data_IF_293398305119
#
_entry.id   IF_293398305119
#
_cell.length_a   1.000
_cell.length_b   1.000
_cell.length_c   1.000
_cell.angle_alpha   90.00
_cell.angle_beta   90.00
_cell.angle_gamma   90.00
#
_symmetry.space_group_name_H-M   'P 1'
#
loop_
_entity.id
_entity.type
_entity.pdbx_description
1 polymer ?
#
# COMPACT_ATOMS: atom_id res chain seq x y z
N UNK A 1 62.47 -17.35 -62.30
CA UNK A 1 60.88 -17.40 -62.00
C UNK A 1 60.69 -18.04 -60.80
N UNK A 2 61.72 -17.40 -59.36
CA UNK A 2 61.25 -17.84 -58.20
C UNK A 2 60.63 -16.70 -57.40
N UNK A 3 61.00 -15.30 -58.35
CA UNK A 3 60.47 -14.04 -57.77
C UNK A 3 59.04 -13.88 -57.75
N UNK A 4 58.43 -14.25 -59.29
CA UNK A 4 56.91 -14.50 -59.39
C UNK A 4 56.42 -15.13 -58.24
N UNK A 5 56.71 -16.03 -57.65
CA UNK A 5 55.98 -17.32 -56.60
C UNK A 5 55.75 -16.46 -55.31
N UNK A 6 56.90 -15.86 -55.32
CA UNK A 6 56.92 -15.41 -53.78
C UNK A 6 56.36 -13.95 -53.77
N UNK A 7 55.49 -13.27 -54.61
CA UNK A 7 54.85 -12.20 -54.69
C UNK A 7 53.16 -12.70 -54.20
N UNK A 8 53.37 -13.97 -54.82
CA UNK A 8 51.61 -14.33 -55.41
C UNK A 8 51.41 -15.14 -53.90
N UNK A 9 52.56 -15.98 -53.41
CA UNK A 9 52.21 -15.98 -51.50
C UNK A 9 52.00 -15.19 -50.59
N UNK A 10 52.52 -13.71 -50.70
CA UNK A 10 52.32 -12.64 -49.59
C UNK A 10 51.00 -11.98 -50.38
N UNK A 11 50.60 -11.81 -51.28
CA UNK A 11 49.48 -11.03 -52.07
C UNK A 11 48.20 -12.02 -51.26
N UNK A 12 48.61 -13.10 -51.29
CA UNK A 12 47.49 -14.06 -50.68
C UNK A 12 47.40 -14.20 -49.06
N UNK A 13 48.51 -14.36 -48.36
CA UNK A 13 48.47 -14.22 -46.97
C UNK A 13 47.77 -12.82 -46.29
N UNK A 14 47.52 -11.61 -47.33
CA UNK A 14 47.59 -10.13 -47.12
C UNK A 14 45.95 -10.73 -46.79
N UNK A 15 45.20 -11.07 -48.33
CA UNK A 15 43.78 -11.05 -48.50
C UNK A 15 42.96 -12.16 -47.29
N UNK A 16 43.80 -13.36 -46.81
CA UNK A 16 43.16 -14.22 -46.33
C UNK A 16 42.90 -13.31 -44.74
N UNK A 17 43.98 -12.81 -43.94
CA UNK A 17 44.51 -11.67 -43.25
C UNK A 17 43.57 -10.47 -42.96
N UNK A 18 43.43 -9.76 -44.16
CA UNK A 18 41.78 -8.88 -44.12
C UNK A 18 40.57 -9.65 -44.16
N UNK A 19 40.45 -10.54 -44.60
CA UNK A 19 39.20 -11.41 -44.93
C UNK A 19 38.86 -11.68 -43.10
N UNK A 20 39.71 -12.25 -42.47
CA UNK A 20 39.22 -12.82 -41.47
C UNK A 20 39.15 -11.65 -39.99
N UNK A 21 39.84 -10.10 -40.30
CA UNK A 21 39.62 -9.42 -39.44
C UNK A 21 38.40 -8.55 -40.13
N UNK A 22 38.19 -9.09 -41.19
CA UNK A 22 36.43 -8.05 -41.68
C UNK A 22 35.52 -8.83 -40.90
N UNK A 23 35.23 -10.58 -41.28
CA UNK A 23 34.33 -11.50 -40.60
C UNK A 23 34.38 -11.05 -39.02
N UNK A 24 35.87 -11.13 -38.69
CA UNK A 24 35.47 -10.47 -36.82
C UNK A 24 35.12 -9.49 -36.37
N UNK A 25 35.29 -8.48 -37.17
CA UNK A 25 34.71 -6.97 -36.92
C UNK A 25 33.04 -7.41 -37.31
N UNK A 26 32.45 -7.57 -38.18
CA UNK A 26 31.24 -7.56 -38.65
C UNK A 26 30.58 -8.63 -37.30
N UNK A 27 30.87 -10.02 -37.01
CA UNK A 27 30.18 -10.52 -36.00
C UNK A 27 30.12 -10.10 -35.06
N UNK A 28 31.24 -8.80 -34.23
CA UNK A 28 31.34 -8.04 -33.37
C UNK A 28 29.92 -7.03 -33.50
N UNK A 29 29.82 -6.63 -34.84
CA UNK A 29 28.73 -5.66 -35.20
C UNK A 29 27.73 -6.03 -34.99
N UNK A 30 27.27 -7.12 -35.60
CA UNK A 30 25.83 -8.27 -35.88
C UNK A 30 25.72 -8.53 -34.24
N UNK A 31 26.72 -9.25 -33.15
CA UNK A 31 26.31 -9.20 -31.77
C UNK A 31 25.97 -8.24 -31.40
N UNK A 32 26.63 -7.55 -31.70
CA UNK A 32 25.85 -5.89 -30.50
C UNK A 32 24.95 -5.05 -31.18
N UNK A 33 24.42 -5.51 -32.77
CA UNK A 33 22.77 -5.06 -32.77
C UNK A 33 21.66 -6.03 -32.40
N UNK A 34 22.35 -7.35 -31.89
CA UNK A 34 21.16 -8.68 -31.47
C UNK A 34 21.06 -8.63 -30.04
N UNK A 35 22.24 -7.99 -29.18
CA UNK A 35 21.68 -7.67 -28.06
C UNK A 35 19.96 -7.23 -27.59
N UNK A 36 19.18 -8.07 -26.85
CA UNK A 36 17.73 -7.68 -26.87
C UNK A 36 18.24 -6.44 -25.70
N UNK A 37 17.08 -5.64 -25.86
CA UNK A 37 17.41 -4.66 -24.77
C UNK A 37 16.62 -4.78 -23.51
N UNK A 38 16.17 -6.05 -23.62
CA UNK A 38 15.49 -6.93 -22.47
C UNK A 38 16.42 -6.94 -21.14
N UNK A 39 17.48 -7.25 -21.51
CA UNK A 39 18.83 -7.24 -20.11
C UNK A 39 18.74 -6.32 -19.51
N UNK A 40 19.13 -4.89 -19.54
CA UNK A 40 18.88 -3.89 -18.52
C UNK A 40 17.35 -3.39 -17.85
N UNK A 41 16.97 -3.73 -18.73
CA UNK A 41 15.43 -3.85 -17.80
C UNK A 41 15.05 -4.78 -16.52
N UNK A 42 15.50 -6.44 -17.01
CA UNK A 42 15.45 -7.27 -16.10
C UNK A 42 16.11 -6.72 -14.85
N UNK A 43 17.56 -6.34 -14.98
CA UNK A 43 18.63 -5.96 -14.05
C UNK A 43 17.86 -4.96 -13.66
N UNK A 44 17.38 -3.72 -13.69
CA UNK A 44 16.72 -2.43 -13.16
C UNK A 44 15.64 -3.03 -12.95
N UNK A 45 14.94 -4.09 -13.05
CA UNK A 45 13.66 -4.48 -12.65
C UNK A 45 13.88 -5.50 -10.87
N UNK A 46 15.21 -6.01 -11.56
CA UNK A 46 15.76 -6.82 -10.12
C UNK A 46 16.27 -6.02 -8.98
N UNK A 47 17.07 -5.13 -9.20
CA UNK A 47 17.51 -4.03 -8.33
C UNK A 47 16.00 -2.82 -8.19
N UNK A 48 15.02 -2.79 -8.41
CA UNK A 48 14.42 -2.00 -8.39
C UNK A 48 13.19 -2.98 -7.01
N UNK A 49 13.34 -4.72 -7.26
CA UNK A 49 12.87 -5.55 -6.50
C UNK A 49 13.79 -5.37 -5.11
N UNK A 50 15.16 -5.40 -5.57
CA UNK A 50 15.89 -5.87 -4.03
C UNK A 50 16.11 -4.48 -3.31
N UNK A 51 15.67 -3.03 -3.51
CA UNK A 51 15.21 -1.90 -3.23
C UNK A 51 14.23 -2.02 -2.49
N UNK A 52 12.90 -3.15 -2.49
CA UNK A 52 11.67 -2.61 -2.14
C UNK A 52 11.70 -3.67 -0.61
N UNK A 53 13.30 -4.74 -0.70
CA UNK A 53 12.86 -5.34 0.33
C UNK A 53 13.86 -4.42 1.14
N UNK A 54 14.32 -3.36 0.66
CA UNK A 54 14.96 -2.47 1.84
C UNK A 54 14.36 -1.42 2.51
N UNK A 55 13.03 -1.14 1.56
CA UNK A 55 12.41 0.31 1.83
C UNK A 55 11.97 -0.03 3.42
N UNK A 56 11.31 -0.76 4.12
CA UNK A 56 11.25 -0.36 5.33
C UNK A 56 12.02 -0.99 6.61
N UNK A 57 12.00 0.34 7.23
CA UNK A 57 12.79 0.74 8.12
C UNK A 57 12.03 -0.12 9.33
N UNK A 58 12.56 -1.00 10.15
CA UNK A 58 12.47 -1.20 11.37
C UNK A 58 12.53 0.01 12.02
N UNK A 59 12.02 0.24 13.35
CA UNK A 59 12.19 0.53 14.69
C UNK A 59 12.48 -0.05 16.22
N UNK A 60 13.47 0.12 16.79
CA UNK A 60 14.03 -1.03 17.87
C UNK A 60 15.05 0.78 18.66
N UNK A 61 14.48 1.04 19.72
CA UNK A 61 13.00 0.98 20.36
C UNK A 61 12.20 1.42 19.20
N UNK A 62 10.52 0.75 19.50
CA UNK A 62 9.21 1.62 18.76
C UNK A 62 9.45 2.88 19.10
N UNK A 63 8.74 3.81 18.12
CA UNK A 63 9.01 5.12 18.60
C UNK A 63 7.21 5.84 18.99
N UNK A 64 7.21 6.69 19.53
CA UNK A 64 5.61 7.07 20.07
C UNK A 64 5.30 7.99 18.56
N UNK A 65 3.89 7.61 18.35
CA UNK A 65 3.06 7.95 17.33
C UNK A 65 2.50 9.38 18.18
N UNK A 66 2.56 10.91 16.96
CA UNK A 66 1.72 11.55 17.92
C UNK A 66 0.43 11.27 18.08
N UNK A 67 -0.69 11.97 18.83
CA UNK A 67 -1.94 12.33 18.92
C UNK A 67 -2.81 12.87 17.64
N UNK A 68 -2.87 12.02 16.29
CA UNK A 68 -3.47 12.65 14.92
C UNK A 68 -4.92 12.38 15.19
N UNK A 69 -5.88 13.52 14.53
CA UNK A 69 -7.33 13.78 14.21
C UNK A 69 -7.80 13.04 12.91
N UNK A 70 -8.42 12.45 12.26
CA UNK A 70 -9.23 12.40 11.16
C UNK A 70 -10.35 12.05 10.70
N UNK A 71 -11.43 11.72 10.13
CA UNK A 71 -12.63 11.34 9.80
C UNK A 71 -12.97 9.78 9.19
N UNK A 72 -13.47 9.25 9.52
CA UNK A 72 -14.08 7.91 9.23
C UNK A 72 -15.11 8.35 7.48
N UNK A 73 -15.38 7.20 6.93
CA UNK A 73 -16.43 7.69 5.52
C UNK A 73 -18.07 8.16 5.84
N UNK A 74 -18.11 8.23 7.41
CA UNK A 74 -19.26 8.42 7.82
C UNK A 74 -19.18 9.83 8.43
N UNK A 75 -17.73 10.67 8.50
CA UNK A 75 -17.55 11.72 8.98
C UNK A 75 -17.12 12.09 10.37
N UNK A 76 -17.37 11.08 10.85
CA UNK A 76 -16.86 10.84 12.74
C UNK A 76 -15.66 11.40 12.78
N UNK A 77 -15.17 12.28 13.83
CA UNK A 77 -13.82 11.87 14.50
C UNK A 77 -13.02 10.63 15.06
N UNK A 78 -12.29 10.23 14.80
CA UNK A 78 -11.55 9.44 14.95
C UNK A 78 -10.05 9.70 15.29
N UNK A 79 -9.46 8.95 15.76
CA UNK A 79 -7.73 9.10 15.95
C UNK A 79 -7.21 7.43 15.99
N UNK A 80 -5.95 7.49 15.85
CA UNK A 80 -5.43 6.24 16.06
C UNK A 80 -5.58 5.22 17.28
N UNK A 81 -6.13 5.89 18.42
CA UNK A 81 -6.58 5.49 20.17
C UNK A 81 -7.69 4.12 19.47
N UNK A 82 -8.70 4.78 18.42
CA UNK A 82 -9.65 4.07 18.00
C UNK A 82 -9.13 2.39 18.21
N UNK A 83 -7.74 2.34 17.22
CA UNK A 83 -7.12 0.87 16.70
C UNK A 83 -6.38 0.34 17.74
N UNK A 84 -6.17 0.89 18.87
CA UNK A 84 -5.73 0.10 20.16
C UNK A 84 -6.05 -1.36 19.91
N UNK A 85 -5.12 -2.14 20.22
CA UNK A 85 -5.61 -3.66 20.29
C UNK A 85 -4.69 -4.38 18.98
N UNK A 86 -5.08 -3.50 18.14
CA UNK A 86 -4.44 -4.11 16.65
C UNK A 86 -3.18 -3.44 16.05
N UNK A 87 -2.67 -4.32 15.60
CA UNK A 87 -1.48 -3.91 14.60
C UNK A 87 -2.18 -3.32 13.47
N UNK A 88 -1.64 -2.18 13.32
CA UNK A 88 -2.36 -0.98 11.90
C UNK A 88 -0.91 -1.16 11.20
N UNK A 89 -1.59 -0.81 9.81
CA UNK A 89 -0.48 -0.41 8.69
C UNK A 89 -1.40 1.03 7.81
N UNK A 90 -0.94 1.64 8.72
CA UNK A 90 -1.21 3.19 8.20
C UNK A 90 -0.70 3.76 7.27
N UNK A 91 -1.13 4.21 6.04
CA UNK A 91 -0.92 4.25 4.83
C UNK A 91 -1.60 5.82 4.76
N UNK A 92 -0.34 6.62 4.59
CA UNK A 92 -0.79 8.73 4.21
C UNK A 92 -0.70 8.73 2.37
N UNK A 93 -1.77 8.83 2.03
CA UNK A 93 -1.60 9.34 0.57
C UNK A 93 -3.06 10.31 0.32
N UNK A 94 -3.16 10.01 -1.30
CA UNK A 94 -3.85 11.22 -1.88
C UNK A 94 -4.17 10.79 -3.36
N UNK A 95 -5.61 11.07 -3.72
CA UNK A 95 -6.10 10.66 -5.14
C UNK A 95 -5.08 11.51 -6.06
N UNK A 96 -4.75 12.37 -6.13
CA UNK A 96 -3.75 13.49 -7.24
C UNK A 96 -2.45 12.37 -6.95
N UNK A 97 -2.12 12.21 -5.43
CA UNK A 97 -0.35 10.88 -5.64
C UNK A 97 -0.72 10.16 -6.77
N UNK A 98 0.27 9.97 -7.80
CA UNK A 98 0.07 8.53 -8.72
C UNK A 98 0.71 7.61 -8.25
N UNK A 99 1.83 7.68 -7.69
CA UNK A 99 2.71 6.47 -6.88
C UNK A 99 1.98 5.87 -6.07
N UNK A 100 0.69 6.88 -5.47
CA UNK A 100 -0.29 5.80 -4.34
C UNK A 100 -1.17 5.21 -4.77
N UNK A 101 -1.75 6.11 -5.64
CA UNK A 101 -2.98 4.99 -6.40
C UNK A 101 -2.82 3.98 -7.44
N UNK A 102 -1.76 3.57 -7.62
CA UNK A 102 -1.06 2.39 -7.87
C UNK A 102 -0.98 1.02 -6.68
N UNK A 103 -0.56 1.74 -5.52
CA UNK A 103 -0.28 0.82 -4.49
C UNK A 103 -2.00 0.41 -4.09
N UNK A 104 -2.80 1.03 -4.20
CA UNK A 104 -4.10 1.09 -3.39
C UNK A 104 -5.01 -0.08 -3.31
N UNK A 105 -4.55 -0.63 -4.51
CA UNK A 105 -5.26 -2.11 -5.13
C UNK A 105 -4.76 -3.50 -4.00
N UNK A 106 -2.97 -3.45 -4.34
CA UNK A 106 -2.25 -4.37 -3.44
C UNK A 106 -3.03 -4.06 -1.69
N UNK A 107 -3.04 -2.70 -1.22
CA UNK A 107 -3.23 -2.27 0.10
C UNK A 107 -4.68 -3.25 0.17
N UNK A 108 -6.09 -2.74 -0.51
CA UNK A 108 -6.92 -3.47 -0.92
C UNK A 108 -7.16 -5.04 -0.65
N UNK A 109 -6.45 -5.50 -1.49
CA UNK A 109 -6.42 -7.24 -1.52
C UNK A 109 -5.32 -7.70 -0.19
N UNK A 110 -4.63 -6.82 1.06
CA UNK A 110 -3.97 -7.39 1.80
C UNK A 110 -5.19 -7.27 2.80
N UNK A 111 -5.99 -6.33 3.19
CA UNK A 111 -6.75 -5.75 3.85
C UNK A 111 -8.12 -6.65 3.93
N UNK A 112 -7.62 -7.76 2.47
CA UNK A 112 -9.11 -8.59 2.49
C UNK A 112 -8.26 -9.67 2.69
N UNK A 113 -7.19 -10.30 3.12
CA UNK A 113 -6.13 -11.09 3.22
C UNK A 113 -5.90 -11.04 4.64
N UNK A 114 -5.39 -10.44 5.38
CA UNK A 114 -5.45 -10.09 6.70
C UNK A 114 -6.17 -8.97 7.71
N UNK A 115 -7.09 -8.36 6.89
CA UNK A 115 -7.86 -7.77 8.03
C UNK A 115 -8.77 -8.54 9.13
N UNK A 116 -9.23 -7.94 10.06
CA UNK A 116 -9.75 -8.38 11.48
C UNK A 116 -10.07 -7.65 12.57
N UNK A 117 -9.80 -8.22 13.73
CA UNK A 117 -9.77 -8.35 14.85
C UNK A 117 -8.98 -7.54 15.21
N UNK A 118 -7.37 -8.52 14.60
CA UNK A 118 -6.10 -8.08 15.20
C UNK A 118 -5.25 -7.33 14.21
N UNK A 119 -5.34 -6.85 12.89
CA UNK A 119 -4.76 -5.81 12.21
C UNK A 119 -5.94 -5.19 11.28
N UNK A 120 -5.59 -3.78 10.96
CA UNK A 120 -5.88 -3.20 9.75
C UNK A 120 -5.23 -2.16 8.92
N UNK A 121 -5.67 -2.29 8.05
CA UNK A 121 -4.81 -1.18 6.54
C UNK A 121 -5.64 0.64 7.14
N UNK A 122 -5.35 1.09 7.56
CA UNK A 122 -5.76 2.59 7.38
C UNK A 122 -5.13 3.41 6.19
N UNK A 123 -6.17 3.47 5.40
CA UNK A 123 -5.73 4.09 4.19
C UNK A 123 -6.20 5.63 4.59
N UNK A 124 -5.24 6.36 5.06
CA UNK A 124 -5.75 7.81 5.48
C UNK A 124 -5.33 8.65 4.78
N UNK A 125 -6.47 9.24 3.75
CA UNK A 125 -6.47 10.63 2.82
C UNK A 125 -6.04 11.89 3.02
N UNK A 126 -5.34 12.42 2.64
CA UNK A 126 -5.05 14.08 2.97
C UNK A 126 -5.84 14.85 1.65
N UNK A 127 -6.70 14.28 0.85
CA UNK A 127 -7.36 15.04 -0.03
C UNK A 127 -8.29 16.59 0.79
N UNK A 128 -7.76 17.80 0.26
CA UNK A 128 -9.01 18.49 0.07
C UNK A 128 -10.37 18.24 0.60
N UNK A 129 -10.69 17.67 -0.78
CA UNK A 129 -12.09 17.36 -1.39
C UNK A 129 -12.68 16.24 -0.14
N UNK A 130 -11.39 15.98 0.87
CA UNK A 130 -12.31 15.11 1.46
C UNK A 130 -12.83 13.53 0.85
N UNK A 131 -13.70 12.70 1.95
CA UNK A 131 -14.43 12.30 1.62
C UNK A 131 -14.80 11.91 0.43
N UNK A 132 -15.65 12.65 -0.41
CA UNK A 132 -15.95 12.68 -1.53
C UNK A 132 -14.59 12.20 -2.59
N UNK A 133 -13.89 12.99 -2.55
CA UNK A 133 -12.78 12.50 -3.38
C UNK A 133 -12.08 11.20 -3.72
N UNK A 134 -12.18 10.30 -2.36
CA UNK A 134 -11.81 9.07 -1.65
C UNK A 134 -13.03 8.28 -2.31
N UNK A 135 -14.13 8.83 -2.03
CA UNK A 135 -15.59 7.40 -2.43
C UNK A 135 -15.33 7.94 -4.18
N UNK A 136 -15.30 8.96 -4.83
CA UNK A 136 -14.89 8.80 -6.50
C UNK A 136 -13.94 7.58 -7.03
N UNK A 137 -12.46 7.48 -6.14
CA UNK A 137 -11.55 6.74 -6.57
C UNK A 137 -11.48 5.34 -6.02
N UNK A 138 -12.28 5.13 -4.94
CA UNK A 138 -12.73 3.70 -4.96
C UNK A 138 -13.93 3.48 -5.71
N UNK A 139 -14.82 3.73 -6.10
CA UNK A 139 -15.39 3.35 -7.27
C UNK A 139 -14.95 3.20 -8.88
N UNK A 140 -13.87 4.31 -8.96
CA UNK A 140 -13.26 3.71 -10.48
C UNK A 140 -12.24 2.90 -10.09
N UNK A 141 -11.31 2.12 -9.07
CA UNK A 141 -10.45 1.54 -9.20
C UNK A 141 -11.12 0.04 -8.44
N UNK A 142 -12.30 -0.07 -7.79
CA UNK A 142 -13.17 -1.16 -7.48
C UNK A 142 -12.41 -1.57 -6.38
N UNK A 143 -12.41 -0.55 -5.19
CA UNK A 143 -11.84 -1.15 -3.74
C UNK A 143 -12.93 -1.23 -2.90
N UNK A 144 -12.36 -2.57 -2.07
CA UNK A 144 -14.22 -3.36 -2.06
C UNK A 144 -13.75 -3.59 -0.15
N UNK A 145 -12.58 -3.81 0.43
CA UNK A 145 -11.92 -4.06 1.95
C UNK A 145 -11.89 -2.83 2.33
N UNK A 146 -10.91 -1.81 1.55
CA UNK A 146 -10.50 -0.42 2.80
C UNK A 146 -11.60 0.55 3.17
N UNK A 147 -11.64 0.29 4.13
CA UNK A 147 -12.39 1.54 5.08
C UNK A 147 -12.09 2.86 4.74
N UNK A 148 -12.39 4.09 4.71
CA UNK A 148 -11.98 5.40 4.21
C UNK A 148 -11.95 5.56 5.41
N UNK A 149 -10.90 6.73 5.25
CA UNK A 149 -10.25 7.54 5.95
C UNK A 149 -9.93 9.09 5.88
N UNK A 150 -9.94 9.96 6.04
CA UNK A 150 -9.92 11.33 5.25
C UNK A 150 -9.37 12.33 6.59
N UNK A 151 -8.19 12.91 6.33
CA UNK A 151 -7.82 14.54 7.22
C UNK A 151 -7.95 15.53 5.80
N UNK A 152 -9.06 15.92 5.51
CA UNK A 152 -8.99 17.31 4.84
C UNK A 152 -7.94 18.05 4.59
N UNK A 153 -7.62 18.92 6.24
CA UNK A 153 -6.74 19.48 6.89
C UNK A 153 -4.96 18.88 6.42
N UNK A 154 -4.69 18.00 5.84
CA UNK A 154 -3.39 17.24 5.94
C UNK A 154 -2.61 17.48 7.03
N UNK A 155 -2.91 18.04 8.42
CA UNK A 155 -2.22 17.82 9.44
C UNK A 155 -1.72 16.50 10.23
N UNK A 156 -2.36 15.19 9.94
CA UNK A 156 -2.32 14.69 10.45
C UNK A 156 -0.71 13.30 9.09
N UNK A 157 -0.55 14.27 8.26
CA UNK A 157 0.68 14.22 7.47
C UNK A 157 1.60 14.52 8.27
N UNK A 158 1.89 15.86 8.22
CA UNK A 158 2.85 16.72 8.81
C UNK A 158 2.92 16.36 10.29
N UNK A 159 1.97 16.12 11.19
CA UNK A 159 2.39 15.48 12.46
C UNK A 159 3.39 14.19 12.71
N UNK A 160 2.76 13.19 11.52
CA UNK A 160 3.26 11.96 11.83
C UNK A 160 4.86 12.10 10.59
N UNK A 161 5.00 12.88 10.53
CA UNK A 161 6.46 13.01 9.81
C UNK A 161 6.45 12.67 8.53
N UNK A 162 5.20 12.85 7.53
CA UNK A 162 5.11 12.21 6.35
C UNK A 162 6.36 13.41 5.37
N UNK A 163 7.34 12.87 4.95
CA UNK A 163 8.18 13.81 3.97
C UNK A 163 7.97 14.09 2.61
N UNK A 164 7.07 12.93 2.40
CA UNK A 164 6.32 12.38 1.18
C UNK A 164 5.08 11.53 1.10
N UNK A 165 4.31 11.34 -0.17
CA UNK A 165 3.41 10.46 -0.61
C UNK A 165 4.16 9.72 -1.49
N UNK A 166 3.08 8.31 -1.19
CA UNK A 166 3.16 7.72 -0.14
C UNK A 166 3.95 7.45 1.13
N UNK A 167 3.49 7.55 1.79
CA UNK A 167 4.30 7.23 3.98
C UNK A 167 3.53 6.01 4.54
N UNK A 168 4.25 5.07 4.43
CA UNK A 168 3.19 3.99 5.58
C UNK A 168 4.37 3.81 6.91
N UNK A 169 3.42 3.99 8.14
CA UNK A 169 3.53 3.23 9.44
C UNK A 169 2.95 2.03 9.67
N UNK A 170 3.46 0.84 10.27
CA UNK A 170 3.71 0.15 10.77
C UNK A 170 3.32 0.11 12.54
N UNK A 171 2.24 0.37 12.63
CA UNK A 171 1.40 0.37 14.36
C UNK A 171 1.70 -0.87 14.60
N UNK A 172 2.06 -0.78 16.35
CA UNK A 172 1.97 -2.01 16.85
C UNK A 172 0.80 -1.61 18.01
N UNK A 173 -0.02 -2.98 18.53
CA UNK A 173 -0.74 -2.60 19.53
C UNK A 173 -0.80 -1.78 20.60
N UNK A 174 0.20 -1.50 21.32
CA UNK A 174 0.21 -0.51 22.26
C UNK A 174 0.53 0.77 21.19
N UNK A 175 0.06 0.88 20.31
CA UNK A 175 -0.45 2.56 19.33
C UNK A 175 1.44 3.00 19.11
N UNK A 176 2.29 2.00 18.99
CA UNK A 176 3.92 2.79 19.12
C UNK A 176 4.21 2.60 17.50
N UNK A 177 5.07 3.58 16.74
CA UNK A 177 5.28 3.04 15.38
C UNK A 177 6.90 2.13 15.64
N UNK A 178 6.45 0.66 14.87
CA UNK A 178 7.89 -0.34 14.60
C UNK A 178 8.28 -0.21 13.77
N UNK A 179 7.58 0.33 12.79
CA UNK A 179 8.27 0.44 11.63
C UNK A 179 7.78 1.93 10.07
N UNK A 180 8.69 2.16 9.18
CA UNK A 180 7.77 3.03 8.28
C UNK A 180 8.53 2.61 7.17
N UNK A 181 8.09 2.95 6.11
CA UNK A 181 8.23 2.50 4.36
C UNK A 181 7.67 4.70 4.06
N UNK A 182 8.69 4.90 2.82
CA UNK A 182 8.68 6.31 1.97
C UNK A 182 8.60 5.27 0.79
N UNK A 183 7.46 5.91 0.01
CA UNK A 183 7.58 5.70 -1.30
C UNK A 183 6.13 4.22 -1.50
N UNK A 184 5.91 4.10 -2.76
CA UNK A 184 5.31 3.33 -3.04
C UNK A 184 5.47 1.99 -2.64
N UNK A 185 4.55 0.76 -2.03
CA UNK A 185 5.05 -0.74 -2.08
C UNK A 185 4.09 -1.20 -3.24
N UNK A 186 4.25 -2.76 -2.97
CA UNK A 186 3.33 -3.70 -3.48
C UNK A 186 3.15 -4.95 -2.22
N UNK A 187 1.57 -4.56 -1.68
CA UNK A 187 1.49 -4.56 -0.60
C UNK A 187 0.91 -6.51 0.01
N UNK A 188 0.33 -6.47 -1.23
CA UNK A 188 -0.11 -8.42 -1.17
C UNK A 188 0.68 -9.20 -1.62
N UNK A 189 2.67 -8.99 -1.69
CA UNK A 189 3.36 -9.49 -1.69
C UNK A 189 3.55 -10.77 -0.78
N UNK A 190 4.13 -11.95 -1.06
CA UNK A 190 4.32 -12.68 0.09
C UNK A 190 5.71 -12.38 1.04
N UNK A 191 6.56 -11.89 0.98
CA UNK A 191 7.46 -11.07 1.49
C UNK A 191 6.74 -10.06 2.53
N UNK A 192 5.89 -9.08 2.15
CA UNK A 192 5.55 -8.06 2.75
C UNK A 192 3.80 -9.00 3.42
N UNK A 193 3.59 -9.86 3.17
CA UNK A 193 2.43 -10.24 4.02
C UNK A 193 3.30 -11.04 5.42
N UNK A 194 4.47 -11.79 5.30
CA UNK A 194 5.00 -12.58 5.96
C UNK A 194 5.57 -11.31 6.80
N UNK A 195 6.19 -10.24 6.93
CA UNK A 195 6.67 -9.53 7.63
C UNK A 195 5.82 -8.78 8.56
N UNK A 196 4.43 -8.83 7.89
CA UNK A 196 3.33 -8.06 8.77
C UNK A 196 2.76 -9.23 9.41
N UNK A 197 3.19 -10.25 9.02
CA UNK A 197 2.20 -11.51 9.59
C UNK A 197 3.34 -12.10 10.84
N UNK A 198 4.43 -11.66 11.23
CA UNK A 198 5.55 -11.62 11.87
C UNK A 198 5.12 -11.02 12.84
N UNK A 199 5.10 -9.45 12.32
CA UNK A 199 4.53 -8.72 13.85
C UNK A 199 3.24 -9.17 14.30
N UNK A 200 2.35 -9.73 13.98
CA UNK A 200 0.92 -10.10 14.49
C UNK A 200 1.48 -10.67 15.65
N UNK A 201 2.39 -11.72 15.15
CA UNK A 201 2.66 -13.12 16.01
C UNK A 201 3.21 -12.79 17.03
N UNK A 202 4.62 -11.58 16.85
CA UNK A 202 5.45 -11.25 18.36
C UNK A 202 4.42 -10.38 18.78
N UNK A 203 3.33 -9.35 18.74
CA UNK A 203 2.78 -8.78 19.35
C UNK A 203 1.66 -9.47 20.10
N UNK A 204 1.02 -10.60 19.42
CA UNK A 204 0.12 -11.43 20.08
C UNK A 204 0.62 -12.12 21.57
N UNK A 205 1.90 -12.07 22.04
CA UNK A 205 1.91 -12.24 23.49
C UNK A 205 2.12 -10.55 24.42
N UNK A 206 1.98 -9.81 23.49
CA UNK A 206 1.77 -8.23 24.62
C UNK A 206 0.75 -7.93 24.44
N UNK A 207 -0.59 -8.89 24.58
CA UNK A 207 -2.01 -8.29 24.81
C UNK A 207 -2.20 -7.78 26.19
N UNK A 208 -2.65 -7.00 26.98
CA UNK A 208 -2.83 -7.10 27.76
C UNK A 208 -4.22 -7.95 28.52
N UNK A 209 -4.03 -8.70 29.95
CA UNK A 209 -5.26 -9.52 29.90
C UNK A 209 -6.38 -8.37 29.64
N UNK A 210 -7.81 -9.00 29.00
CA UNK A 210 -8.40 -8.47 29.77
C UNK A 210 -8.72 -7.89 30.68
N UNK A 211 -8.63 -6.75 31.07
CA UNK A 211 -9.31 -5.34 32.37
C UNK A 211 -10.64 -6.06 33.24
N UNK A 212 -10.92 -7.94 33.26
CA UNK A 212 -12.15 -8.16 33.84
C UNK A 212 -12.37 -6.47 35.22
N UNK A 213 -12.85 -5.58 35.14
CA UNK A 213 -13.57 -4.99 35.95
C UNK A 213 -13.95 -3.24 35.58
N UNK A 214 -14.90 -3.51 34.41
CA UNK A 214 -15.95 -1.87 34.62
C UNK A 214 -17.35 -2.74 34.66
N UNK A 215 -18.16 -3.47 36.06
CA UNK A 215 -19.00 -3.51 36.25
C UNK A 215 -19.33 -2.34 36.41
N UNK A 216 -21.06 -1.98 35.41
CA UNK A 216 -22.06 -0.65 35.23
C UNK A 216 -21.81 -0.46 37.06
N UNK A 217 -21.95 1.05 37.27
CA UNK A 217 -22.47 1.31 38.26
C UNK A 217 -24.12 1.44 38.05
N UNK A 218 -24.07 0.62 38.99
CA UNK A 218 -26.07 0.74 38.77
C UNK A 218 -26.12 1.94 40.17
N UNK A 219 -27.44 2.69 39.50
CA UNK A 219 -27.72 3.58 40.25
C UNK A 219 -27.64 5.25 39.78
N UNK A 220 -28.86 5.56 38.57
CA UNK A 220 -29.57 6.77 38.37
C UNK A 220 -30.47 6.48 37.87
N UNK A 221 -31.68 5.89 38.67
CA UNK A 221 -32.93 6.03 37.76
C UNK A 221 -32.98 7.80 37.88
N UNK A 222 -33.14 7.89 36.43
CA UNK A 222 -34.04 9.02 36.02
C UNK A 222 -35.10 9.21 35.15
N UNK A 223 -36.37 9.22 35.72
CA UNK A 223 -37.51 9.05 35.21
C UNK A 223 -38.03 10.01 34.30
N UNK A 224 -37.84 10.35 33.19
CA UNK A 224 -38.28 11.36 32.01
C UNK A 224 -37.63 11.49 30.72
N UNK A 225 -38.05 10.82 29.95
CA UNK A 225 -38.19 10.81 29.05
C UNK A 225 -39.35 10.66 28.09
N UNK A 226 -39.57 11.54 27.32
CA UNK A 226 -41.30 11.40 26.33
C UNK A 226 -41.50 10.71 25.42
N UNK A 227 -42.29 9.66 25.77
CA UNK A 227 -42.88 8.50 24.84
C UNK A 227 -43.29 9.46 23.42
N UNK A 228 -42.19 8.77 22.43
CA UNK A 228 -42.93 9.16 20.88
C UNK A 228 -43.93 8.17 20.46
N UNK A 229 -45.39 8.36 20.10
CA UNK A 229 -45.93 7.69 19.96
C UNK A 229 -45.42 7.34 18.23
N UNK A 230 -45.87 6.29 17.83
CA UNK A 230 -45.53 5.52 16.45
C UNK A 230 -46.99 5.80 15.99
N UNK A 231 -47.03 6.26 14.76
CA UNK A 231 -48.19 6.61 13.85
C UNK A 231 -48.83 5.11 13.35
N UNK A 232 -49.93 5.08 13.46
CA UNK A 232 -50.63 3.74 13.10
C UNK A 232 -50.21 3.52 11.76
N UNK A 233 -50.57 2.47 10.96
CA UNK A 233 -50.18 1.63 10.34
C UNK A 233 -52.17 1.63 9.59
N UNK A 234 -52.17 2.92 8.88
CA UNK A 234 -53.71 2.47 8.35
C UNK A 234 -54.22 1.27 6.77
N UNK A 235 -54.48 0.46 7.03
CA UNK A 235 -55.22 -0.56 6.30
C UNK A 235 -56.17 0.12 4.96
N UNK A 236 -56.07 0.37 3.70
CA UNK A 236 -56.74 0.50 2.87
C UNK A 236 -57.60 -0.69 2.96
N UNK A 237 -59.02 -0.71 2.80
CA UNK A 237 -59.73 -1.95 2.70
C UNK A 237 -60.46 -1.19 1.24
N UNK A 238 -59.84 -2.36 0.70
CA UNK A 238 -60.59 -2.08 -0.94
C UNK A 238 -62.31 -2.49 -0.87
N UNK A 239 -62.44 -1.54 -1.74
CA UNK A 239 -64.02 -1.55 -2.44
C UNK A 239 -63.99 -1.24 -4.14
N UNK A 240 -64.81 -2.31 -4.86
CA UNK A 240 -64.75 -2.29 -6.24
C UNK A 240 -65.93 -1.46 -6.12
N UNK A 241 -66.23 -0.94 -7.47
CA UNK A 241 -67.83 -1.08 -8.58
C UNK A 241 -67.53 -0.56 -10.05
N UNK A 242 -67.35 -1.36 -10.91
CA UNK A 242 -67.55 -1.06 -12.11
C UNK A 242 -69.34 -0.57 -12.42
N UNK A 243 -69.79 0.17 -13.58
CA UNK A 243 -69.52 -0.51 -14.53
C UNK A 243 -68.94 0.90 -15.56
#
# INVERSE_FOLDING_TARGET
MAFARLKIATAALVAVGAGAGLYAAMDAYVGFRHRPFAEPLAEVAAAAALKNDLAFTMHDPPKPVPHVRFQDGEGRDLSLTAFRDRVVLLNIWATWCAPCRREMPTLDRLQAKLGGPDFEVVALSIDRAGIDAVRGFWREIGVEHLAMYVDPTGKAATELGAVGLPTTLLIGRDGREIGRLVGPSEWDTPEMVEIIRKQLATQAGSRAPPTSGHAPADGAQDSDAPRVRRPATSEATSGGTEP
#
